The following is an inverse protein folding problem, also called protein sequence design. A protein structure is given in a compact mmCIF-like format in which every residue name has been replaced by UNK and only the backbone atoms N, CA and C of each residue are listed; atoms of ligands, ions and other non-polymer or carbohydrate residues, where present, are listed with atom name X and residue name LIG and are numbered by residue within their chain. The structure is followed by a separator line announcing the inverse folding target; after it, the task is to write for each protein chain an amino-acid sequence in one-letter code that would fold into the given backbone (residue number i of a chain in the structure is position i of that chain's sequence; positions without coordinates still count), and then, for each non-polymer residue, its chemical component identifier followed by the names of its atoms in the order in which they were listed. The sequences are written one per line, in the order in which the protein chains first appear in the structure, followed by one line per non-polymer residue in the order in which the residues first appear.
data_IF_053156214864
#
_entry.id   IF_053156214864
#
_cell.length_a   1.000
_cell.length_b   1.000
_cell.length_c   1.000
_cell.angle_alpha   90.00
_cell.angle_beta   90.00
_cell.angle_gamma   90.00
#
_symmetry.space_group_name_H-M   'P 1'
#
loop_
_entity.id
_entity.type
_entity.pdbx_description
1 polymer ?
#
# COMPACT_ATOMS: atom_id res chain seq x y z
N UNK A 1 10.27 -21.33 -29.32
CA UNK A 1 10.75 -20.03 -29.04
C UNK A 1 11.02 -18.93 -29.26
N UNK A 2 11.39 -18.59 -30.75
CA UNK A 2 11.64 -17.58 -31.65
C UNK A 2 9.97 -16.42 -31.26
N UNK A 3 8.71 -17.00 -31.53
CA UNK A 3 7.45 -16.09 -31.47
C UNK A 3 7.25 -15.68 -30.17
N UNK A 4 7.86 -15.98 -28.99
CA UNK A 4 7.77 -15.84 -27.96
C UNK A 4 8.44 -14.52 -27.52
N UNK A 5 9.82 -14.41 -28.00
CA UNK A 5 10.60 -13.16 -27.99
C UNK A 5 9.84 -12.36 -28.99
N UNK A 6 9.55 -12.60 -29.87
CA UNK A 6 9.52 -11.06 -31.17
C UNK A 6 7.67 -10.50 -30.24
N UNK A 7 7.13 -11.11 -29.82
CA UNK A 7 5.96 -10.87 -28.94
C UNK A 7 6.46 -9.52 -27.57
N UNK A 8 7.15 -10.32 -26.90
CA UNK A 8 8.15 -9.36 -26.04
C UNK A 8 8.65 -8.04 -26.80
N UNK A 9 9.48 -8.19 -27.52
CA UNK A 9 9.79 -6.87 -28.38
C UNK A 9 9.36 -6.02 -28.84
N UNK A 10 7.82 -6.67 -29.46
CA UNK A 10 6.65 -5.60 -29.74
C UNK A 10 5.83 -5.03 -28.75
N UNK A 11 5.54 -5.99 -27.11
CA UNK A 11 5.03 -5.14 -26.41
C UNK A 11 6.21 -4.46 -25.31
N UNK A 12 7.67 -4.14 -25.62
CA UNK A 12 8.69 -3.50 -25.27
C UNK A 12 8.89 -2.26 -26.01
N UNK A 13 8.72 -2.29 -27.13
CA UNK A 13 8.73 -1.17 -28.15
C UNK A 13 7.55 -0.16 -28.12
N UNK A 14 6.51 -1.07 -27.77
CA UNK A 14 5.27 -0.87 -28.18
C UNK A 14 4.99 0.17 -26.59
N UNK A 15 5.41 -0.24 -25.41
CA UNK A 15 5.71 0.32 -23.95
C UNK A 15 6.45 1.04 -23.88
N UNK A 16 7.82 0.88 -24.48
CA UNK A 16 8.63 2.37 -24.87
C UNK A 16 8.07 3.93 -25.40
N UNK A 17 7.71 3.04 -26.37
CA UNK A 17 7.02 4.58 -27.43
C UNK A 17 5.71 4.92 -25.91
N UNK A 18 4.71 4.07 -25.47
CA UNK A 18 4.01 4.83 -25.21
C UNK A 18 4.47 5.46 -23.46
N UNK A 19 5.10 5.16 -23.17
CA UNK A 19 5.70 5.69 -21.72
C UNK A 19 6.92 6.76 -21.93
N UNK A 20 7.76 6.93 -23.35
CA UNK A 20 8.22 7.91 -23.92
C UNK A 20 8.60 9.19 -23.09
N UNK A 21 7.23 9.61 -23.04
CA UNK A 21 6.53 10.88 -21.82
C UNK A 21 6.99 11.23 -20.50
N UNK A 22 7.37 9.32 -19.92
CA UNK A 22 7.43 9.51 -18.50
C UNK A 22 8.90 9.31 -18.22
N UNK A 23 9.30 10.00 -17.43
CA UNK A 23 10.75 10.24 -16.89
C UNK A 23 10.99 9.65 -15.74
N UNK A 24 11.77 8.71 -15.24
CA UNK A 24 12.21 7.83 -13.97
C UNK A 24 11.85 8.26 -13.21
N UNK A 25 12.54 9.95 -12.87
CA UNK A 25 12.12 11.06 -11.75
C UNK A 25 10.67 10.81 -11.46
N UNK A 26 9.87 10.51 -12.74
CA UNK A 26 8.13 10.57 -12.28
C UNK A 26 8.01 9.49 -11.45
N UNK A 27 8.59 8.09 -11.46
CA UNK A 27 8.20 6.78 -10.27
C UNK A 27 9.49 6.88 -9.38
N UNK A 28 10.35 8.19 -8.91
CA UNK A 28 10.69 8.16 -8.00
C UNK A 28 10.73 8.73 -7.07
N UNK A 29 10.18 8.12 -5.70
CA UNK A 29 9.61 9.02 -4.42
C UNK A 29 10.26 9.95 -3.66
N UNK A 30 11.95 9.30 -3.95
CA UNK A 30 12.63 10.37 -3.19
C UNK A 30 12.13 11.00 -1.56
N UNK A 31 11.91 12.17 -1.41
CA UNK A 31 11.81 12.63 -0.16
C UNK A 31 10.60 12.20 0.28
N UNK A 32 9.55 11.67 -0.39
CA UNK A 32 8.02 11.36 -0.17
C UNK A 32 8.31 9.34 0.42
N UNK A 33 9.34 8.94 0.32
CA UNK A 33 9.67 7.92 0.86
C UNK A 33 10.08 7.48 2.25
N UNK A 34 10.76 9.13 2.40
CA UNK A 34 10.67 9.38 4.14
C UNK A 34 9.34 9.79 4.73
N UNK A 35 8.86 10.74 4.42
CA UNK A 35 7.65 10.37 4.62
C UNK A 35 6.53 9.02 5.05
N UNK A 36 6.77 8.42 4.41
CA UNK A 36 5.93 7.05 4.40
C UNK A 36 6.80 6.44 5.29
N UNK A 37 7.91 6.47 5.64
CA UNK A 37 8.69 5.73 6.85
C UNK A 37 8.36 6.21 7.97
N UNK A 38 8.12 7.41 8.13
CA UNK A 38 7.78 8.00 9.55
C UNK A 38 6.53 8.09 9.75
N UNK A 39 5.00 8.05 8.71
CA UNK A 39 4.13 7.68 9.07
C UNK A 39 3.97 6.19 9.33
N UNK A 40 4.56 5.33 8.57
CA UNK A 40 4.35 3.84 9.64
C UNK A 40 5.49 3.89 10.68
N UNK A 41 6.65 4.70 10.82
CA UNK A 41 7.03 4.35 12.34
C UNK A 41 5.60 5.58 13.54
N UNK A 42 5.56 6.49 13.09
CA UNK A 42 4.00 6.89 13.87
C UNK A 42 3.03 6.24 14.19
N UNK A 43 2.29 5.15 13.46
CA UNK A 43 1.23 4.37 13.32
C UNK A 43 1.82 3.04 14.49
N UNK A 44 2.87 2.64 13.50
CA UNK A 44 3.92 0.99 14.18
C UNK A 44 4.30 1.04 15.79
N UNK A 45 4.86 2.67 16.26
CA UNK A 45 5.79 2.05 17.44
C UNK A 45 4.81 2.61 18.36
N UNK A 46 4.13 3.74 18.82
CA UNK A 46 2.64 2.94 19.37
C UNK A 46 1.95 2.11 19.65
N UNK A 47 1.53 1.34 18.64
CA UNK A 47 0.96 0.27 18.71
C UNK A 47 1.85 -0.92 19.34
N UNK A 48 3.27 -1.07 18.71
CA UNK A 48 4.12 -2.08 19.64
C UNK A 48 4.26 -1.98 21.19
N UNK A 49 4.32 -0.33 21.59
CA UNK A 49 4.56 -0.07 22.77
C UNK A 49 3.82 -0.25 23.11
N UNK A 50 2.44 -0.25 22.86
CA UNK A 50 0.70 -0.27 23.79
C UNK A 50 0.67 -1.69 23.66
N UNK A 51 0.88 -2.64 23.03
CA UNK A 51 1.09 -4.10 23.12
C UNK A 51 2.00 -4.21 24.16
N UNK A 52 3.30 -3.98 24.20
CA UNK A 52 3.88 -4.04 25.13
C UNK A 52 3.89 -3.90 26.66
N UNK A 53 3.80 -2.62 26.62
CA UNK A 53 2.99 -2.53 27.81
C UNK A 53 1.49 -2.82 28.71
N UNK A 54 0.93 -3.05 27.48
CA UNK A 54 -0.63 -3.97 28.24
C UNK A 54 0.04 -5.53 28.28
N UNK A 55 1.32 -6.29 27.93
CA UNK A 55 1.37 -7.73 27.89
C UNK A 55 1.85 -7.08 29.45
N UNK A 56 2.79 -6.60 29.47
CA UNK A 56 3.33 -6.02 31.09
C UNK A 56 2.73 -5.90 32.04
N UNK A 57 1.40 -5.13 31.50
CA UNK A 57 0.26 -4.92 32.57
C UNK A 57 -0.40 -5.97 32.94
N UNK A 58 -0.52 -6.53 32.02
CA UNK A 58 -1.34 -8.04 31.88
C UNK A 58 -1.22 -9.29 32.51
N UNK A 59 -0.06 -8.91 32.87
CA UNK A 59 0.93 -10.17 34.24
C UNK A 59 -0.27 -9.73 35.53
N UNK A 60 -1.18 -8.27 35.37
CA UNK A 60 -2.15 -8.28 36.26
C UNK A 60 -3.30 -8.53 36.42
N UNK A 61 -4.03 -8.08 34.85
CA UNK A 61 -5.48 -8.59 34.28
C UNK A 61 -5.07 -8.58 32.69
N UNK A 62 -5.90 -10.20 32.34
CA UNK A 62 -6.12 -10.43 30.95
C UNK A 62 -6.90 -9.48 30.04
N UNK A 63 -5.81 -8.93 29.19
CA UNK A 63 -6.04 -8.61 27.30
C UNK A 63 -6.64 -9.09 26.57
N UNK A 64 -8.10 -9.70 26.92
CA UNK A 64 -8.78 -10.40 26.00
C UNK A 64 -9.24 -9.65 25.12
N UNK A 65 -9.68 -7.93 25.42
CA UNK A 65 -10.36 -7.00 24.35
C UNK A 65 -9.63 -6.54 23.15
N UNK A 66 -8.23 -6.66 22.81
CA UNK A 66 -7.71 -6.21 21.70
C UNK A 66 -7.61 -7.90 20.77
N UNK A 67 -7.11 -8.94 21.60
CA UNK A 67 -7.10 -10.02 20.75
C UNK A 67 -8.79 -10.23 20.53
N UNK A 68 -9.61 -10.26 20.98
CA UNK A 68 -10.81 -10.64 20.36
C UNK A 68 -11.08 -9.33 18.60
N UNK A 69 -10.71 -8.32 18.83
CA UNK A 69 -11.34 -7.54 17.84
C UNK A 69 -10.16 -8.00 16.56
N UNK A 70 -9.07 -8.71 17.05
CA UNK A 70 -8.01 -9.36 16.17
C UNK A 70 -8.45 -10.55 15.46
N UNK A 71 -8.77 -11.42 16.45
CA UNK A 71 -9.61 -12.81 16.21
C UNK A 71 -11.05 -12.63 15.19
N UNK A 72 -11.84 -11.69 15.78
CA UNK A 72 -12.72 -11.54 14.60
C UNK A 72 -12.72 -11.14 13.18
N UNK A 73 -11.60 -10.80 12.82
CA UNK A 73 -11.31 -10.63 11.75
C UNK A 73 -11.63 -9.63 10.88
N UNK A 74 -12.21 -8.39 11.87
CA UNK A 74 -12.42 -7.03 11.32
C UNK A 74 -11.14 -6.13 10.61
N UNK A 75 -10.40 -6.10 11.24
CA UNK A 75 -9.01 -5.20 10.89
C UNK A 75 -8.36 -5.84 9.51
N UNK A 76 -8.26 -7.13 8.79
CA UNK A 76 -7.56 -7.45 7.70
C UNK A 76 -9.06 -7.50 6.59
N UNK A 77 -10.16 -7.77 7.04
CA UNK A 77 -11.55 -7.14 6.15
C UNK A 77 -11.59 -5.67 5.81
N UNK A 78 -11.33 -5.02 6.96
CA UNK A 78 -11.91 -3.62 6.35
C UNK A 78 -10.53 -3.03 5.99
N UNK A 79 -9.42 -3.54 5.87
CA UNK A 79 -7.84 -3.00 5.18
C UNK A 79 -8.54 -3.93 3.78
N UNK A 80 -8.97 -4.36 3.40
CA UNK A 80 -8.81 -5.26 2.21
C UNK A 80 -9.95 -4.47 1.23
N UNK A 81 -10.97 -3.79 2.22
CA UNK A 81 -12.35 -3.41 1.54
C UNK A 81 -11.91 -2.01 0.87
N UNK A 82 -10.68 -1.24 1.66
CA UNK A 82 -10.19 0.42 1.72
C UNK A 82 -9.25 0.00 0.68
N UNK A 83 -8.55 -1.08 0.87
CA UNK A 83 -7.37 -1.05 -0.26
C UNK A 83 -7.74 -1.35 -2.17
N UNK A 84 -8.94 -2.03 -1.71
CA UNK A 84 -9.31 -2.40 -2.93
C UNK A 84 -9.97 -1.51 -3.80
N UNK A 85 -11.25 -0.26 -2.69
CA UNK A 85 -12.12 0.65 -2.91
C UNK A 85 -10.94 1.66 -3.18
N UNK A 86 -9.51 1.97 -2.76
CA UNK A 86 -8.74 2.57 -3.05
C UNK A 86 -8.07 2.79 -4.69
N UNK A 87 -8.00 1.43 -4.89
CA UNK A 87 -7.19 0.78 -6.20
C UNK A 87 -8.54 0.80 -7.62
N UNK A 88 -9.98 0.63 -7.21
CA UNK A 88 -10.72 1.33 -7.82
C UNK A 88 -10.93 2.54 -8.40
N UNK A 89 -10.85 3.60 -7.27
CA UNK A 89 -10.82 5.17 -7.31
C UNK A 89 -9.35 5.48 -8.35
N UNK A 90 -8.25 4.91 -8.15
CA UNK A 90 -6.65 5.11 -8.74
C UNK A 90 -7.05 4.60 -10.30
N UNK A 91 -7.47 2.92 -10.49
CA UNK A 91 -7.80 2.66 -11.38
C UNK A 91 -9.14 3.82 -12.45
N UNK A 92 -10.27 4.21 -12.05
CA UNK A 92 -10.92 5.55 -12.63
C UNK A 92 -10.91 6.66 -12.92
N UNK A 93 -9.45 6.90 -11.82
CA UNK A 93 -8.47 7.70 -12.50
C UNK A 93 -8.15 7.84 -13.82
N UNK A 94 -6.89 6.92 -13.67
CA UNK A 94 -6.72 6.62 -14.87
C UNK A 94 -7.33 6.49 -16.60
N UNK A 95 -8.77 6.19 -16.14
CA UNK A 95 -9.35 6.29 -17.03
C UNK A 95 -10.21 7.17 -17.46
N UNK A 96 -10.26 8.27 -16.32
CA UNK A 96 -11.29 9.30 -16.78
C UNK A 96 -10.49 10.47 -15.59
N UNK A 97 -9.14 10.80 -16.26
CA UNK A 97 -8.53 12.26 -15.66
C UNK A 97 -8.58 13.42 -14.92
N UNK A 98 -9.83 13.78 -15.90
CA UNK A 98 -9.97 15.29 -15.53
C UNK A 98 -10.85 15.43 -14.61
N UNK A 99 -11.42 14.81 -13.23
CA UNK A 99 -11.66 14.90 -12.13
C UNK A 99 -11.01 14.56 -11.16
N UNK A 100 -10.67 16.19 -10.66
CA UNK A 100 -9.38 16.39 -9.31
C UNK A 100 -10.03 15.95 -7.53
N UNK A 101 -11.41 15.77 -8.01
CA UNK A 101 -12.17 14.99 -6.55
C UNK A 101 -11.84 13.90 -6.44
N UNK A 102 -12.07 13.32 -7.78
CA UNK A 102 -11.74 11.54 -7.86
C UNK A 102 -10.35 11.15 -7.12
N UNK A 103 -9.33 12.01 -7.60
CA UNK A 103 -7.33 12.09 -7.19
C UNK A 103 -7.57 11.60 -5.85
N UNK A 104 -8.13 13.20 -5.17
CA UNK A 104 -8.17 13.60 -3.74
C UNK A 104 -8.68 12.12 -3.04
N UNK A 105 -10.06 12.43 -2.97
CA UNK A 105 -10.60 10.74 -2.60
C UNK A 105 -9.99 9.47 -2.49
N UNK A 106 -9.22 9.21 -4.04
CA UNK A 106 -8.44 7.90 -4.26
C UNK A 106 -7.17 7.77 -3.06
N UNK A 107 -6.34 9.33 -3.53
CA UNK A 107 -4.95 9.11 -2.38
C UNK A 107 -5.55 9.15 -0.81
N UNK A 108 -6.71 10.05 -0.67
CA UNK A 108 -6.57 10.05 0.47
C UNK A 108 -7.49 8.32 1.52
N UNK A 109 -8.20 7.67 0.25
CA UNK A 109 -8.79 5.97 1.17
C UNK A 109 -7.25 5.57 1.09
N UNK A 110 -6.21 5.30 0.03
CA UNK A 110 -4.79 4.88 -0.10
C UNK A 110 -4.35 4.94 1.41
N UNK A 111 -3.91 6.20 1.01
CA UNK A 111 -3.12 7.45 2.73
C UNK A 111 -3.58 6.29 4.26
N UNK A 112 -4.92 6.94 4.13
CA UNK A 112 -5.45 6.07 5.56
C UNK A 112 -5.54 4.40 5.36
N UNK A 113 -5.70 3.52 4.36
CA UNK A 113 -5.56 1.94 4.04
C UNK A 113 -4.38 1.67 4.72
N UNK A 114 -2.97 2.35 4.42
CA UNK A 114 -1.60 2.40 4.34
C UNK A 114 -1.70 2.63 6.07
N UNK A 115 -2.01 3.73 6.88
CA UNK A 115 -1.84 3.96 8.07
C UNK A 115 -2.41 3.06 9.29
N UNK A 116 -3.51 2.64 8.45
CA UNK A 116 -4.37 1.37 9.29
C UNK A 116 -3.36 -0.23 9.29
N UNK A 117 -2.66 -0.47 7.86
CA UNK A 117 -1.95 -1.59 7.86
C UNK A 117 -0.66 -1.12 8.62
N UNK A 118 -0.51 -0.15 8.80
CA UNK A 118 1.07 0.12 9.57
C UNK A 118 0.50 0.10 11.35
N UNK A 119 -0.53 0.70 11.64
CA UNK A 119 -1.43 0.14 12.70
C UNK A 119 -1.81 -1.18 12.92
N UNK A 120 -2.05 -1.83 11.79
CA UNK A 120 -2.06 -3.50 12.39
C UNK A 120 -0.80 -4.14 12.58
N UNK A 121 -0.25 -3.80 11.64
CA UNK A 121 1.29 -4.44 11.79
C UNK A 121 1.91 -4.17 12.64
N UNK A 122 1.89 -2.93 13.26
CA UNK A 122 2.71 -2.62 14.85
C UNK A 122 2.20 -3.81 15.85
N UNK A 123 0.80 -3.65 16.00
CA UNK A 123 0.33 -4.69 17.16
C UNK A 123 0.30 -5.73 16.98
N UNK A 124 0.58 -6.63 15.48
CA UNK A 124 0.88 -8.08 15.31
C UNK A 124 2.42 -8.07 15.18
N UNK A 125 3.24 -7.06 14.99
CA UNK A 125 4.77 -7.41 15.55
C UNK A 125 5.04 -7.46 17.15
N UNK A 126 4.14 -6.27 17.65
CA UNK A 126 4.12 -6.37 19.15
C UNK A 126 3.59 -7.72 19.74
N UNK A 127 3.09 -8.23 19.29
CA UNK A 127 2.04 -9.54 19.67
C UNK A 127 3.24 -10.51 19.59
N UNK A 128 3.87 -10.58 18.59
CA UNK A 128 4.92 -11.46 18.09
C UNK A 128 6.38 -11.65 18.97
N UNK A 129 6.64 -10.14 19.40
CA UNK A 129 7.71 -9.91 19.96
C UNK A 129 7.51 -10.72 21.20
N UNK A 130 6.11 -10.14 22.03
CA UNK A 130 6.14 -10.89 23.31
C UNK A 130 5.49 -12.97 23.53
N UNK A 131 5.46 -13.21 22.20
CA UNK A 131 4.72 -14.60 22.05
C UNK A 131 5.92 -15.22 22.07
N UNK A 132 7.17 -14.77 21.09
CA UNK A 132 8.40 -15.75 20.64
C UNK A 132 9.41 -15.58 21.19
N UNK A 133 9.27 -14.25 22.69
CA UNK A 133 10.37 -14.35 23.51
C UNK A 133 10.89 -15.71 24.38
N UNK A 134 10.15 -16.48 24.65
CA UNK A 134 10.47 -17.82 25.69
C UNK A 134 10.43 -18.97 24.07
N UNK A 135 10.10 -18.93 23.06
CA UNK A 135 10.13 -20.16 22.30
C UNK A 135 11.63 -19.72 20.88
N UNK A 136 12.60 -20.88 21.05
CA UNK A 136 13.48 -21.30 20.01
C UNK A 136 13.26 -22.24 19.10
N UNK A 137 11.64 -21.99 18.68
CA UNK A 137 11.46 -23.07 16.99
C UNK A 137 12.02 -21.56 16.15
N UNK A 138 13.09 -21.61 15.44
CA UNK A 138 13.86 -21.23 14.38
C UNK A 138 12.99 -21.28 13.15
N UNK A 139 12.21 -22.84 13.03
CA UNK A 139 11.30 -22.61 11.58
C UNK A 139 10.42 -21.93 11.95
N UNK A 140 9.66 -22.04 12.96
CA UNK A 140 8.30 -21.32 13.17
C UNK A 140 8.64 -19.40 13.34
N UNK A 141 9.60 -19.37 13.83
CA UNK A 141 10.69 -17.82 13.88
C UNK A 141 10.77 -17.36 12.00
N UNK A 142 11.13 -17.74 11.74
CA UNK A 142 11.54 -17.50 10.02
C UNK A 142 10.18 -17.67 9.45
N UNK A 143 9.51 -18.78 9.78
CA UNK A 143 7.80 -18.96 8.96
C UNK A 143 7.15 -17.24 9.29
N UNK A 144 7.13 -17.07 10.17
CA UNK A 144 6.50 -15.78 10.86
C UNK A 144 6.90 -14.23 10.44
N UNK A 145 8.53 -14.34 10.11
CA UNK A 145 8.93 -13.25 10.04
C UNK A 145 9.17 -13.30 8.54
N UNK A 146 8.99 -14.39 7.56
CA UNK A 146 8.24 -14.08 5.82
C UNK A 146 7.30 -13.86 5.90
N UNK A 147 6.21 -13.85 6.78
CA UNK A 147 4.42 -13.45 6.25
C UNK A 147 4.36 -11.99 7.04
N UNK A 148 5.63 -11.48 7.43
CA UNK A 148 5.42 -10.32 8.17
C UNK A 148 6.37 -9.36 7.07
N UNK A 149 7.39 -9.48 6.45
CA UNK A 149 7.92 -9.29 5.21
C UNK A 149 6.53 -8.70 4.40
N UNK A 150 6.14 -10.31 4.04
CA UNK A 150 5.04 -10.05 2.86
C UNK A 150 3.70 -8.98 3.51
N UNK A 151 3.64 -8.95 4.41
CA UNK A 151 2.37 -7.69 4.58
C UNK A 151 2.94 -6.77 5.14
N UNK A 152 4.12 -6.00 5.17
CA UNK A 152 4.94 -5.26 5.04
C UNK A 152 5.08 -4.59 3.23
N UNK A 153 5.44 -5.71 2.69
CA UNK A 153 5.34 -5.01 1.29
C UNK A 153 3.83 -4.73 0.56
N UNK A 154 3.16 -5.95 0.61
CA UNK A 154 2.02 -5.40 0.26
C UNK A 154 1.38 -4.00 0.88
N UNK A 155 1.49 -3.80 2.32
CA UNK A 155 0.92 -2.58 2.78
C UNK A 155 1.92 -1.09 2.15
N UNK A 156 3.29 -1.30 1.52
CA UNK A 156 4.12 -0.28 0.99
C UNK A 156 3.48 -0.03 -0.47
N UNK A 157 3.11 -1.46 -0.70
CA UNK A 157 2.66 -1.42 -2.27
C UNK A 157 1.19 -0.52 -2.45
N UNK A 158 0.31 -0.35 -1.52
CA UNK A 158 -0.54 0.44 -1.64
C UNK A 158 -0.36 1.99 -1.02
N UNK A 159 0.42 2.04 -0.33
CA UNK A 159 1.16 3.48 -0.56
C UNK A 159 1.83 4.20 -1.43
N UNK A 160 2.92 2.97 -2.71
CA UNK A 160 3.48 3.35 -3.45
C UNK A 160 1.82 3.77 -4.67
N UNK A 161 1.01 2.97 -4.74
CA UNK A 161 -0.01 3.48 -5.52
C UNK A 161 -0.63 4.57 -4.90
N UNK A 162 -1.25 4.99 -3.69
CA UNK A 162 -1.44 6.48 -2.97
C UNK A 162 -0.20 7.26 -3.45
N UNK A 163 1.15 7.43 -3.62
CA UNK A 163 1.90 8.15 -3.67
C UNK A 163 1.83 8.27 -5.55
N UNK A 164 1.44 7.65 -6.42
CA UNK A 164 1.41 7.48 -7.68
C UNK A 164 0.18 8.40 -8.20
N UNK A 165 -1.51 8.59 -7.19
CA UNK A 165 -2.06 9.04 -7.62
C UNK A 165 -2.17 10.73 -7.05
N UNK A 166 -1.28 10.94 -5.89
CA UNK A 166 -1.19 12.00 -5.58
C UNK A 166 -1.74 13.37 -6.45
N UNK A 167 -2.35 14.15 -5.61
CA UNK A 167 -2.67 15.68 -6.72
C UNK A 167 -1.74 16.06 -6.70
N UNK A 168 -0.59 16.06 -5.94
CA UNK A 168 0.62 16.79 -5.96
C UNK A 168 1.15 16.35 -7.97
N UNK A 169 1.85 15.60 -8.08
CA UNK A 169 2.18 14.81 -8.93
C UNK A 169 0.97 15.13 -10.50
N UNK A 170 0.22 14.74 -9.77
CA UNK A 170 -0.70 15.08 -11.27
C UNK A 170 -1.06 16.80 -11.57
N UNK A 171 -0.65 17.97 -10.54
CA UNK A 171 -0.24 19.07 -11.25
C UNK A 171 0.63 19.37 -11.52
N UNK A 172 2.20 18.42 -11.34
CA UNK A 172 3.15 18.90 -11.79
C UNK A 172 3.73 18.18 -13.23
N UNK A 173 2.55 17.63 -13.98
CA UNK A 173 2.95 17.18 -15.64
C UNK A 173 2.94 16.02 -16.22
N UNK A 174 2.56 15.16 -15.10
CA UNK A 174 1.76 14.11 -14.92
C UNK A 174 0.49 13.87 -15.86
N UNK A 175 0.00 14.43 -15.04
CA UNK A 175 -1.36 14.94 -16.06
C UNK A 175 -1.69 15.41 -17.34
N UNK A 176 -0.98 15.78 -17.97
CA UNK A 176 -0.05 16.09 -19.20
C UNK A 176 0.80 15.02 -20.11
N UNK A 177 0.87 14.09 -19.61
CA UNK A 177 1.72 12.99 -19.91
C UNK A 177 0.72 12.32 -20.33
N UNK A 178 -0.83 11.88 -19.02
CA UNK A 178 -1.88 10.95 -19.03
C UNK A 178 -2.65 11.20 -19.83
N UNK A 179 -2.98 12.79 -20.04
CA UNK A 179 -3.66 13.31 -21.32
C UNK A 179 -3.42 13.26 -22.72
N UNK A 180 -1.97 12.94 -22.91
CA UNK A 180 -1.24 12.28 -24.02
C UNK A 180 -1.27 11.32 -24.85
N UNK A 181 -1.60 10.35 -23.36
CA UNK A 181 -1.65 8.76 -23.68
C UNK A 181 -2.75 8.50 -25.01
N UNK A 182 -2.87 8.15 -25.80
CA UNK A 182 -3.68 7.99 -26.53
C UNK A 182 -5.25 7.45 -26.41
N UNK A 183 -6.76 7.51 -26.98
CA UNK A 183 -8.13 7.50 -26.33
C UNK A 183 -8.18 6.06 -26.07
N UNK A 184 -7.43 4.75 -26.45
CA UNK A 184 -7.95 3.14 -26.74
C UNK A 184 -8.01 2.75 -25.81
N UNK A 185 -7.31 3.26 -24.61
CA UNK A 185 -7.87 2.74 -23.14
C UNK A 185 -9.17 3.89 -22.07
N UNK A 186 -9.62 4.70 -23.03
CA UNK A 186 -10.88 5.83 -22.47
C UNK A 186 -12.02 5.30 -22.90
N UNK A 187 -13.26 5.19 -21.75
CA UNK A 187 -14.19 5.20 -22.51
C UNK A 187 -14.62 5.99 -23.36
N UNK A 188 -15.49 5.39 -24.38
CA UNK A 188 -16.02 6.41 -25.18
C UNK A 188 -16.85 7.24 -24.52
N UNK A 189 -16.72 8.51 -24.58
CA UNK A 189 -17.52 9.72 -24.66
C UNK A 189 -18.89 9.73 -25.05
N UNK A 190 -20.15 9.58 -24.21
CA UNK A 190 -21.26 9.91 -24.97
C UNK A 190 -21.09 11.37 -25.45
N UNK A 191 -21.42 11.83 -26.38
CA UNK A 191 -22.22 12.63 -27.17
C UNK A 191 -22.73 13.46 -26.95
#
# INVERSE_FOLDING_TARGET
MSSVRAQLDRIRVWVRHHADHFRRTDFWPGWELKQAAIVLAAWALPAIAGVIATDWLSSHLSVKYLQMSVQEGIGPHIWNVFAVLGIIFAALLIAAPRQKWLAIAAYQVLQNTYALGALMFGLLLGQWICVTAPENDIFLITATSLVFVFAFCLNFSIWYVAFLVSPARLDAGFRHSIAQMKPQLRLPSPS
#
